data_IF_559573536637
#
_entry.id   IF_559573536637
#
_cell.length_a   1.000
_cell.length_b   1.000
_cell.length_c   1.000
_cell.angle_alpha   90.00
_cell.angle_beta   90.00
_cell.angle_gamma   90.00
#
_symmetry.space_group_name_H-M   'P 1'
#
loop_
_entity.id
_entity.type
_entity.pdbx_description
1 polymer ?
#
# COMPACT_ATOMS: atom_id res chain seq x y z
N UNK A 1 -21.52 34.07 -7.57
CA UNK A 1 -21.08 32.69 -7.97
C UNK A 1 -19.80 32.74 -8.01
N UNK A 2 -19.67 31.68 -6.90
CA UNK A 2 -18.01 31.22 -7.15
C UNK A 2 -17.48 30.53 -7.97
N UNK A 3 -16.11 31.13 -8.59
CA UNK A 3 -15.60 29.86 -9.33
C UNK A 3 -15.19 28.58 -8.22
N UNK A 4 -14.92 27.76 -8.33
CA UNK A 4 -14.12 26.38 -7.76
C UNK A 4 -13.03 26.36 -8.93
N UNK A 5 -11.99 27.00 -8.36
CA UNK A 5 -11.07 27.00 -8.76
C UNK A 5 -9.99 26.66 -7.31
N UNK A 6 -10.21 25.33 -6.89
CA UNK A 6 -9.50 25.00 -5.97
C UNK A 6 -8.79 24.30 -6.37
N UNK A 7 -7.13 24.62 -7.03
CA UNK A 7 -6.27 23.70 -7.35
C UNK A 7 -6.10 21.95 -6.83
N UNK A 8 -6.89 21.38 -7.53
CA UNK A 8 -7.33 19.89 -6.37
C UNK A 8 -5.38 19.50 -7.00
N UNK A 9 -4.68 19.65 -5.77
CA UNK A 9 -3.48 19.06 -5.79
C UNK A 9 -3.19 17.97 -5.41
N UNK A 10 -2.87 16.99 -6.20
CA UNK A 10 -2.29 15.30 -6.04
C UNK A 10 -2.96 14.54 -4.77
N UNK A 11 -1.86 15.74 -3.80
CA UNK A 11 -1.90 15.06 -2.22
C UNK A 11 -3.24 15.15 -1.57
N UNK A 12 -4.51 15.50 -2.38
CA UNK A 12 -5.38 15.75 -1.85
C UNK A 12 -6.23 14.41 -2.56
N UNK A 13 -6.55 14.13 -4.06
CA UNK A 13 -6.94 12.87 -4.07
C UNK A 13 -5.96 11.59 -3.78
N UNK A 14 -4.49 11.50 -3.36
CA UNK A 14 -4.10 10.74 -2.61
C UNK A 14 -4.36 10.54 -1.21
N UNK A 15 -4.64 11.35 -0.41
CA UNK A 15 -5.36 11.73 1.09
C UNK A 15 -6.47 10.90 1.09
N UNK A 16 -7.51 11.37 0.27
CA UNK A 16 -9.20 10.45 0.05
C UNK A 16 -8.75 8.93 -0.16
N UNK A 17 -7.74 8.56 -1.00
CA UNK A 17 -7.38 7.11 -2.10
C UNK A 17 -7.11 6.43 -0.73
N UNK A 18 -5.90 6.61 -0.03
CA UNK A 18 -4.95 5.86 1.22
C UNK A 18 -5.31 6.32 2.30
N UNK A 19 -5.52 7.64 2.52
CA UNK A 19 -5.46 7.96 3.88
C UNK A 19 -3.94 8.97 4.38
N UNK A 20 -4.07 9.76 4.75
CA UNK A 20 -3.02 10.13 5.52
C UNK A 20 -2.53 10.10 7.08
N UNK A 21 -1.71 9.76 7.49
CA UNK A 21 -1.36 9.64 8.63
C UNK A 21 -1.44 11.11 9.75
N UNK A 22 -1.91 11.32 10.25
CA UNK A 22 -1.59 12.92 10.54
C UNK A 22 -0.15 12.98 11.64
N UNK A 23 0.29 11.49 12.62
CA UNK A 23 1.19 11.96 13.47
C UNK A 23 2.78 11.77 12.46
N UNK A 24 2.48 12.19 11.46
CA UNK A 24 3.93 11.92 10.61
C UNK A 24 4.16 13.83 10.73
N UNK A 25 5.24 13.92 11.58
CA UNK A 25 5.42 15.22 12.02
C UNK A 25 5.77 16.18 11.41
N UNK A 26 4.93 17.06 10.38
CA UNK A 26 5.55 17.92 9.44
C UNK A 26 6.85 18.70 10.08
N UNK A 27 7.92 18.82 9.09
CA UNK A 27 9.01 19.30 9.28
C UNK A 27 10.21 18.01 8.92
N UNK A 28 9.98 16.82 9.70
CA UNK A 28 10.67 15.64 10.17
C UNK A 28 10.67 15.01 8.73
N UNK A 29 10.09 15.17 7.65
CA UNK A 29 9.74 14.28 6.88
C UNK A 29 11.00 14.62 5.61
N UNK A 30 11.76 15.78 5.75
CA UNK A 30 12.42 16.05 4.92
C UNK A 30 14.21 15.77 4.89
N UNK A 31 13.76 15.31 6.56
CA UNK A 31 15.23 14.41 6.82
C UNK A 31 15.40 13.09 6.40
N UNK A 32 16.49 12.85 5.82
CA UNK A 32 16.66 11.86 4.80
C UNK A 32 16.97 10.43 5.87
N UNK A 33 16.27 9.34 5.77
CA UNK A 33 16.50 8.16 6.34
C UNK A 33 16.79 6.96 5.64
N UNK A 34 17.52 6.32 5.88
CA UNK A 34 17.77 4.61 5.59
C UNK A 34 16.27 4.17 5.14
N UNK A 35 16.04 3.66 3.94
CA UNK A 35 14.71 2.55 3.07
C UNK A 35 14.26 2.06 4.46
N UNK A 36 15.02 1.04 5.22
CA UNK A 36 14.61 -0.10 6.22
C UNK A 36 14.49 0.79 7.38
N UNK A 37 14.96 1.77 7.93
CA UNK A 37 14.73 2.57 8.89
C UNK A 37 13.36 3.54 9.08
N UNK A 38 12.88 4.24 7.65
CA UNK A 38 11.37 4.18 7.26
C UNK A 38 10.55 3.27 6.97
N UNK A 39 10.20 2.47 6.45
CA UNK A 39 9.75 1.39 6.57
C UNK A 39 9.51 1.33 8.06
N UNK A 40 10.80 0.38 8.86
CA UNK A 40 10.34 0.44 9.99
C UNK A 40 9.22 1.53 10.75
N UNK A 41 9.70 2.23 10.61
CA UNK A 41 9.01 3.80 11.31
C UNK A 41 7.62 3.78 10.96
N UNK A 42 7.20 3.74 9.64
CA UNK A 42 5.69 3.44 9.13
C UNK A 42 4.92 2.58 9.85
N UNK A 43 5.86 1.08 9.98
CA UNK A 43 4.88 0.12 10.59
C UNK A 43 5.09 0.34 12.34
N UNK A 44 5.83 1.03 12.95
CA UNK A 44 5.86 1.53 14.36
C UNK A 44 4.45 2.35 14.82
N UNK A 45 4.48 3.29 13.78
CA UNK A 45 3.11 4.40 14.10
C UNK A 45 2.09 3.66 13.97
N UNK A 46 1.71 3.22 12.89
CA UNK A 46 0.81 2.81 12.47
C UNK A 46 -0.05 0.99 13.54
N UNK A 47 1.24 0.82 14.12
CA UNK A 47 0.71 -0.41 14.65
C UNK A 47 0.69 -0.23 16.41
N UNK A 48 0.97 1.05 17.04
CA UNK A 48 0.39 1.42 17.66
C UNK A 48 -1.12 2.06 18.26
N UNK A 49 -1.36 1.37 19.06
CA UNK A 49 -2.81 0.72 19.45
C UNK A 49 -3.75 2.02 19.62
N UNK A 50 -3.41 3.28 19.30
CA UNK A 50 -4.12 4.72 19.08
C UNK A 50 -4.33 4.98 18.13
N UNK A 51 -3.83 4.82 17.34
CA UNK A 51 -4.40 5.27 15.77
C UNK A 51 -6.04 4.73 15.12
N UNK A 52 -6.75 5.27 14.84
CA UNK A 52 -7.92 4.91 14.17
C UNK A 52 -7.79 4.22 12.64
N UNK A 53 -6.49 4.04 11.97
CA UNK A 53 -6.10 2.64 11.40
C UNK A 53 -5.60 1.75 11.92
N UNK A 54 -5.94 0.04 11.44
CA UNK A 54 -5.35 -0.82 11.52
C UNK A 54 -4.97 -1.41 10.46
N UNK A 55 -3.55 -1.61 10.44
CA UNK A 55 -3.22 -2.36 9.10
C UNK A 55 -3.66 -3.58 8.58
N UNK A 56 -4.49 -4.76 10.04
CA UNK A 56 -4.70 -5.89 9.33
C UNK A 56 -6.34 -6.10 9.14
N UNK A 57 -6.43 -4.94 8.92
CA UNK A 57 -8.11 -4.40 9.04
C UNK A 57 -8.40 -2.97 8.79
N UNK A 58 -7.95 -2.77 7.73
CA UNK A 58 -8.56 -1.20 7.53
C UNK A 58 -10.35 -1.02 7.23
N UNK A 59 -10.39 0.17 7.71
CA UNK A 59 -11.61 0.84 8.13
C UNK A 59 -12.35 0.91 6.72
N UNK A 60 -13.15 0.10 6.08
CA UNK A 60 -14.05 0.29 4.62
C UNK A 60 -14.61 1.64 4.28
N UNK A 61 -14.94 2.03 5.57
CA UNK A 61 -16.34 3.63 5.80
C UNK A 61 -15.09 4.89 5.72
N UNK A 62 -13.90 4.82 5.97
CA UNK A 62 -12.27 5.80 6.08
C UNK A 62 -11.65 5.50 4.72
N UNK A 63 -11.23 4.27 4.05
CA UNK A 63 -10.23 4.06 3.67
C UNK A 63 -10.93 2.60 2.71
N UNK A 64 -11.64 3.18 1.80
CA UNK A 64 -12.56 2.01 0.71
C UNK A 64 -11.32 1.64 0.15
N UNK A 65 -10.35 2.57 -0.70
CA UNK A 65 -9.17 2.10 -1.34
C UNK A 65 -8.63 0.73 -0.79
N UNK A 66 -7.72 1.36 0.16
CA UNK A 66 -7.31 0.19 1.11
C UNK A 66 -7.65 -1.02 1.57
N UNK A 67 -9.03 -1.03 2.04
CA UNK A 67 -9.61 -2.18 2.16
C UNK A 67 -10.49 -2.99 0.98
N UNK A 68 -10.52 -2.44 0.13
CA UNK A 68 -10.82 -3.61 -0.98
C UNK A 68 -9.75 -4.07 -2.01
N UNK A 69 -9.10 -3.29 -1.60
CA UNK A 69 -7.33 -3.71 -2.20
C UNK A 69 -7.12 -5.13 -1.42
N UNK A 70 -6.45 -4.50 0.17
CA UNK A 70 -6.41 -5.90 0.94
C UNK A 70 -7.02 -6.93 1.04
N UNK A 71 -8.57 -6.88 0.81
CA UNK A 71 -9.63 -7.67 0.58
C UNK A 71 -9.17 -8.72 -0.40
N UNK A 72 -9.21 -8.00 -1.32
CA UNK A 72 -9.13 -8.61 -2.76
C UNK A 72 -7.66 -8.95 -3.37
N UNK A 73 -6.39 -8.46 -2.88
CA UNK A 73 -5.17 -9.32 -2.77
C UNK A 73 -4.83 -10.51 -1.52
N UNK A 74 -5.61 -10.55 -0.51
CA UNK A 74 -6.04 -11.76 0.15
C UNK A 74 -6.66 -12.87 -0.77
N UNK A 75 -7.84 -12.62 -0.81
CA UNK A 75 -8.63 -13.37 -1.20
C UNK A 75 -7.69 -14.26 -2.68
N UNK A 76 -7.49 -13.54 -3.34
CA UNK A 76 -6.54 -13.95 -4.33
C UNK A 76 -4.85 -14.66 -4.24
N UNK A 77 -4.56 -14.19 -2.78
CA UNK A 77 -4.08 -14.91 -2.49
C UNK A 77 -4.21 -16.45 -1.68
N UNK A 78 -5.10 -16.78 -1.71
CA UNK A 78 -6.07 -17.98 -1.09
C UNK A 78 -6.19 -17.92 0.07
N UNK A 79 -6.30 -16.70 0.59
CA UNK A 79 -6.91 -16.63 2.23
C UNK A 79 -8.09 -17.16 2.64
N UNK A 80 -7.46 -17.97 3.96
CA UNK A 80 -8.81 -18.66 5.01
C UNK A 80 -8.99 -17.84 6.14
N UNK A 81 -10.45 -17.74 6.79
CA UNK A 81 -10.92 -17.23 8.06
C UNK A 81 -9.35 -16.89 9.06
N UNK A 82 -8.91 -18.03 9.31
CA UNK A 82 -7.44 -18.51 10.46
C UNK A 82 -6.76 -17.36 10.20
N UNK A 83 -6.50 -17.03 8.55
CA UNK A 83 -4.99 -16.32 7.85
C UNK A 83 -5.81 -14.98 8.13
N UNK A 84 -6.93 -14.47 8.21
CA UNK A 84 -7.49 -13.23 8.14
C UNK A 84 -7.38 -12.99 10.05
N UNK A 85 -7.56 -14.11 10.47
CA UNK A 85 -7.74 -14.10 12.44
C UNK A 85 -6.29 -13.52 13.00
N UNK A 86 -5.36 -14.63 11.78
CA UNK A 86 -3.60 -14.06 12.34
C UNK A 86 -3.03 -12.46 12.06
N UNK A 87 -3.68 -12.11 11.12
CA UNK A 87 -3.69 -10.84 10.26
C UNK A 87 -2.18 -10.68 9.84
N UNK A 88 -2.25 -11.60 8.95
CA UNK A 88 -0.83 -12.56 8.40
C UNK A 88 -0.64 -11.40 6.46
N UNK A 89 -1.85 -10.60 6.68
CA UNK A 89 -1.63 -9.73 5.42
C UNK A 89 -1.81 -8.26 6.08
N UNK A 90 -1.08 -7.33 5.59
CA UNK A 90 -1.37 -6.03 6.51
C UNK A 90 -0.74 -5.27 5.50
N UNK A 91 -1.77 -3.81 5.45
CA UNK A 91 -1.76 -2.61 4.74
C UNK A 91 -1.09 -1.62 4.81
N UNK A 92 -0.23 -0.68 4.80
CA UNK A 92 0.47 0.68 5.50
C UNK A 92 0.19 1.64 4.47
N UNK A 93 -0.25 2.75 4.79
CA UNK A 93 -0.22 3.84 4.07
C UNK A 93 1.46 4.67 4.61
N UNK A 94 2.27 5.34 3.55
CA UNK A 94 3.46 5.75 3.72
C UNK A 94 3.02 7.09 3.78
N UNK A 95 2.29 7.72 3.31
CA UNK A 95 1.79 9.11 2.97
C UNK A 95 1.89 10.27 3.87
N UNK A 96 3.12 11.21 3.30
CA UNK A 96 3.28 11.94 4.58
C UNK A 96 4.64 11.58 5.02
N UNK A 97 4.98 10.50 4.82
CA UNK A 97 6.40 9.86 6.08
C UNK A 97 7.86 10.17 4.97
N UNK A 98 8.97 9.48 5.90
CA UNK A 98 9.68 9.61 5.01
C UNK A 98 10.45 9.01 4.07
N UNK A 99 9.54 7.67 4.34
CA UNK A 99 9.42 6.58 3.09
C UNK A 99 8.71 7.17 1.82
N UNK A 100 7.68 8.25 1.68
CA UNK A 100 6.98 8.32 0.45
C UNK A 100 8.16 9.80 0.15
N UNK A 101 8.58 10.63 1.02
CA UNK A 101 9.25 11.90 0.36
C UNK A 101 10.66 11.16 0.22
N UNK A 102 11.41 10.70 0.68
CA UNK A 102 12.34 9.96 0.32
C UNK A 102 12.95 8.80 -0.62
N UNK A 103 11.71 8.08 -0.89
CA UNK A 103 12.30 6.76 -1.16
C UNK A 103 11.25 6.57 -2.21
N UNK A 104 9.80 7.37 -2.26
CA UNK A 104 8.60 7.50 -3.82
C UNK A 104 8.26 6.35 -3.48
N UNK A 105 7.61 6.03 -1.99
CA UNK A 105 6.83 4.62 -1.93
C UNK A 105 5.21 5.51 -0.60
N UNK A 106 4.18 5.14 -1.52
CA UNK A 106 3.14 5.61 -0.81
C UNK A 106 2.37 5.01 -0.04
N UNK A 107 2.60 3.61 -0.11
CA UNK A 107 2.08 2.64 0.89
C UNK A 107 3.12 1.21 0.20
N UNK A 108 2.64 0.31 1.02
CA UNK A 108 2.98 -1.21 0.91
C UNK A 108 2.14 -2.06 1.70
N UNK A 109 2.10 -3.75 0.96
CA UNK A 109 1.62 -4.41 1.63
C UNK A 109 2.66 -5.51 2.53
N UNK A 110 2.17 -5.79 3.85
CA UNK A 110 3.32 -7.09 3.82
C UNK A 110 2.19 -8.04 4.40
N UNK A 111 3.06 -9.42 3.72
CA UNK A 111 2.59 -10.91 4.15
C UNK A 111 3.87 -11.53 5.14
N UNK A 112 2.89 -11.99 6.11
CA UNK A 112 3.70 -12.95 6.97
C UNK A 112 3.69 -14.48 6.05
N UNK A 113 4.66 -15.03 5.95
CA UNK A 113 4.58 -15.85 5.64
C UNK A 113 4.73 -17.45 6.75
N UNK A 114 4.42 -19.17 6.59
CA UNK A 114 4.29 -19.85 7.65
C UNK A 114 5.67 -19.53 8.28
N UNK A 115 6.72 -19.38 7.73
CA UNK A 115 8.03 -19.54 7.81
C UNK A 115 8.51 -18.64 9.25
N UNK A 116 7.69 -17.70 9.03
CA UNK A 116 7.94 -16.06 10.20
C UNK A 116 8.71 -15.39 8.68
N UNK A 117 9.04 -15.61 7.58
CA UNK A 117 9.34 -14.31 7.13
C UNK A 117 8.58 -13.41 6.35
N UNK A 118 8.98 -12.52 6.29
CA UNK A 118 7.96 -11.60 5.69
C UNK A 118 8.10 -10.83 4.40
N UNK A 119 7.56 -10.61 3.49
CA UNK A 119 7.62 -10.04 1.63
C UNK A 119 6.25 -9.31 1.95
N UNK A 120 7.27 -8.11 1.00
CA UNK A 120 6.42 -6.77 1.04
C UNK A 120 6.40 -6.08 -0.62
N UNK A 121 5.26 -5.94 -0.95
CA UNK A 121 4.95 -5.62 -1.83
C UNK A 121 4.82 -3.69 -2.18
N UNK A 122 5.52 -2.88 -2.18
CA UNK A 122 5.74 -1.45 -2.07
C UNK A 122 4.51 -1.04 -3.45
N UNK A 123 4.11 0.49 -3.45
CA UNK A 123 2.95 0.78 -4.28
C UNK A 123 3.22 2.66 -3.99
N UNK A 124 3.43 3.19 -5.10
CA UNK A 124 3.29 4.45 -6.04
C UNK A 124 2.06 4.81 -6.32
N UNK A 125 1.16 5.87 -5.58
CA UNK A 125 0.25 6.30 -6.26
C UNK A 125 0.25 8.05 -7.22
N UNK A 126 -0.59 7.76 -8.40
CA UNK A 126 -0.10 9.31 -9.31
C UNK A 126 -0.95 9.40 -9.20
N UNK A 127 -1.26 10.73 -9.92
CA UNK A 127 -2.38 11.30 -11.15
C UNK A 127 -1.40 11.06 -12.29
N UNK A 128 -0.31 10.93 -12.54
CA UNK A 128 0.04 11.07 -13.94
C UNK A 128 0.19 9.78 -14.60
N UNK A 129 -0.88 9.02 -15.53
CA UNK A 129 -0.73 7.67 -16.25
C UNK A 129 0.41 7.85 -16.78
N UNK A 130 1.41 8.76 -16.98
CA UNK A 130 2.64 8.39 -17.81
C UNK A 130 3.87 8.32 -17.36
N UNK A 131 3.90 7.80 -15.80
CA UNK A 131 4.98 8.06 -14.68
C UNK A 131 5.99 6.90 -14.88
N UNK A 132 6.58 6.56 -15.70
CA UNK A 132 7.83 5.67 -15.97
C UNK A 132 8.89 5.69 -15.00
N UNK A 133 9.06 6.01 -14.05
CA UNK A 133 9.95 6.24 -13.13
C UNK A 133 9.51 5.79 -11.75
N UNK A 134 9.78 5.02 -10.40
CA UNK A 134 9.41 4.94 -9.58
C UNK A 134 10.15 3.83 -8.86
N UNK A 135 10.12 3.94 -7.65
CA UNK A 135 11.18 2.95 -6.87
C UNK A 135 10.15 1.91 -5.99
N UNK A 136 8.68 2.37 -6.13
CA UNK A 136 8.11 0.92 -6.12
C UNK A 136 8.00 -0.09 -6.42
N UNK A 137 7.18 -0.96 -5.71
CA UNK A 137 7.17 -2.13 -6.59
C UNK A 137 6.06 -2.29 -7.89
N UNK A 138 4.90 -1.43 -7.65
CA UNK A 138 3.90 -0.95 -8.60
C UNK A 138 3.56 0.47 -8.61
N UNK A 139 3.02 1.10 -9.49
CA UNK A 139 2.44 2.39 -9.68
C UNK A 139 1.25 1.84 -9.69
N UNK A 140 0.32 2.69 -9.07
CA UNK A 140 -1.51 2.61 -8.93
C UNK A 140 -1.75 4.44 -9.60
N UNK A 141 -2.21 4.29 -10.76
CA UNK A 141 -2.73 5.51 -11.53
C UNK A 141 -4.03 6.01 -11.08
N UNK A 142 -4.33 6.81 -10.50
CA UNK A 142 -5.67 7.08 -10.17
C UNK A 142 -6.47 8.49 -10.93
N UNK A 143 -7.40 8.54 -11.23
CA UNK A 143 -8.12 10.07 -11.52
C UNK A 143 -7.35 11.50 -10.97
N UNK A 144 -7.05 12.62 -11.56
CA UNK A 144 -6.62 13.71 -10.91
C UNK A 144 -7.31 14.55 -10.36
N UNK A 145 -9.01 13.90 -10.16
CA UNK A 145 -10.05 14.53 -9.36
C UNK A 145 -10.30 13.69 -8.86
N UNK A 146 -9.85 12.53 -8.31
CA UNK A 146 -10.29 11.86 -7.84
C UNK A 146 -11.23 10.52 -7.95
N UNK A 147 -12.28 10.29 -7.10
CA UNK A 147 -13.20 9.13 -7.42
C UNK A 147 -14.73 10.07 -6.25
N UNK A 148 -15.65 10.12 -7.20
CA UNK A 148 -16.88 10.68 -6.65
C UNK A 148 -17.87 8.96 -6.78
N UNK A 149 -17.70 8.44 -5.63
CA UNK A 149 -18.58 7.10 -5.30
C UNK A 149 -20.23 7.45 -5.25
N UNK A 150 -20.28 8.22 -5.83
CA UNK A 150 -21.57 8.64 -6.34
C UNK A 150 -22.16 8.56 -7.82
N UNK A 151 -21.19 8.77 -8.39
CA UNK A 151 -20.97 8.48 -10.03
C UNK A 151 -20.71 6.71 -10.05
N UNK A 152 -21.77 6.29 -10.83
CA UNK A 152 -21.88 4.67 -11.29
C UNK A 152 -20.34 4.51 -12.30
N UNK A 153 -19.79 5.55 -12.88
CA UNK A 153 -18.68 5.45 -14.27
C UNK A 153 -17.36 5.65 -13.11
N UNK A 154 -17.77 6.60 -12.05
CA UNK A 154 -15.87 6.36 -11.36
C UNK A 154 -16.15 4.94 -10.52
N UNK A 155 -17.42 4.69 -9.90
CA UNK A 155 -17.31 3.21 -9.36
C UNK A 155 -16.78 2.07 -10.18
N UNK A 156 -17.32 1.92 -11.85
CA UNK A 156 -16.64 1.34 -12.69
C UNK A 156 -15.19 1.15 -12.93
N UNK A 157 -14.85 2.60 -12.88
CA UNK A 157 -13.01 2.79 -12.77
C UNK A 157 -12.51 2.54 -11.73
N UNK A 158 -13.01 2.41 -10.59
CA UNK A 158 -12.68 1.97 -9.08
C UNK A 158 -12.30 0.41 -8.99
N UNK A 159 -13.31 -0.15 -9.57
CA UNK A 159 -13.24 -1.38 -9.70
C UNK A 159 -12.43 -2.37 -10.36
N UNK A 160 -12.71 -1.41 -11.29
CA UNK A 160 -11.53 -1.82 -12.54
C UNK A 160 -9.94 -1.85 -11.83
N UNK A 161 -9.55 -1.04 -11.64
CA UNK A 161 -8.31 -0.48 -10.94
C UNK A 161 -8.63 -1.26 -9.44
N UNK A 162 -8.87 -1.70 -9.04
CA UNK A 162 -8.59 -2.57 -7.95
C UNK A 162 -8.32 -4.06 -8.35
N UNK A 163 -9.50 -4.41 -9.21
CA UNK A 163 -8.98 -5.87 -9.63
C UNK A 163 -7.50 -6.37 -10.32
N UNK A 164 -7.73 -5.56 -11.23
CA UNK A 164 -6.10 -5.40 -12.26
C UNK A 164 -5.44 -5.12 -11.02
N UNK A 165 -4.92 -4.08 -10.04
CA UNK A 165 -3.67 -3.61 -9.70
C UNK A 165 -3.89 -4.85 -7.89
N UNK A 166 -4.42 -5.92 -7.74
CA UNK A 166 -5.15 -6.93 -7.09
C UNK A 166 -4.20 -7.92 -7.54
N UNK A 167 -4.70 -8.50 -8.90
CA UNK A 167 -3.67 -9.24 -9.64
C UNK A 167 -2.51 -9.27 -9.58
N UNK A 168 -2.18 -7.94 -9.81
CA UNK A 168 -0.45 -8.02 -10.27
C UNK A 168 0.31 -7.76 -8.72
N UNK A 169 -0.08 -6.86 -7.71
CA UNK A 169 0.20 -7.08 -6.63
C UNK A 169 0.17 -8.97 -6.24
N UNK A 170 -0.47 -9.57 -6.25
CA UNK A 170 -0.90 -11.38 -5.75
C UNK A 170 0.54 -11.70 -6.67
N UNK A 171 0.22 -11.60 -7.74
CA UNK A 171 1.62 -12.31 -8.84
C UNK A 171 2.94 -11.58 -8.43
N UNK A 172 2.96 -10.74 -7.69
CA UNK A 172 4.09 -9.69 -6.97
C UNK A 172 4.86 -10.44 -5.85
N UNK A 173 3.90 -11.29 -5.28
CA UNK A 173 3.91 -11.71 -3.76
C UNK A 173 4.26 -13.42 -3.84
N UNK A 174 3.80 -13.84 -5.20
CA UNK A 174 3.85 -15.19 -5.44
C UNK A 174 5.18 -15.01 -5.97
N UNK A 175 5.71 -14.43 -7.04
CA UNK A 175 7.27 -14.03 -7.43
C UNK A 175 8.12 -14.12 -6.25
N UNK A 176 8.00 -13.31 -5.37
CA UNK A 176 8.93 -12.78 -4.03
C UNK A 176 8.98 -13.73 -3.31
N UNK A 177 7.88 -14.78 -2.93
CA UNK A 177 7.94 -16.12 -2.22
C UNK A 177 8.77 -17.14 -2.84
N UNK A 178 8.62 -16.86 -4.67
CA UNK A 178 9.57 -18.20 -5.18
C UNK A 178 11.05 -17.98 -5.12
N UNK A 179 11.33 -16.37 -5.13
CA UNK A 179 12.61 -16.19 -5.07
C UNK A 179 13.67 -16.46 -4.36
N UNK A 180 12.13 -16.57 -2.62
CA UNK A 180 12.87 -16.54 -1.45
C UNK A 180 13.24 -17.86 -0.68
N UNK A 181 12.09 -18.78 -1.42
CA UNK A 181 12.61 -20.33 -1.55
C UNK A 181 13.50 -20.90 -2.28
N UNK A 182 13.79 -20.32 -3.24
CA UNK A 182 14.93 -20.93 -3.98
C UNK A 182 15.96 -20.26 -3.46
N UNK A 183 16.35 -19.09 -2.98
CA UNK A 183 17.72 -18.86 -1.93
C UNK A 183 18.11 -19.67 -1.26
N UNK A 184 16.61 -20.32 -0.13
CA UNK A 184 16.58 -21.15 0.57
C UNK A 184 17.14 -22.48 0.80
N UNK A 185 16.66 -22.78 -0.70
CA UNK A 185 17.32 -24.22 -1.11
C UNK A 185 18.62 -24.56 -1.68
N UNK A 186 18.83 -23.52 -1.82
CA UNK A 186 20.60 -23.05 -2.43
C UNK A 186 21.35 -22.76 -1.24
N UNK A 187 20.88 -22.13 -0.35
CA UNK A 187 21.73 -22.33 0.51
C UNK A 187 21.97 -23.62 1.35
N UNK A 188 20.93 -24.28 1.88
CA UNK A 188 21.21 -25.52 2.47
C UNK A 188 21.70 -26.86 1.46
N UNK A 189 22.04 -26.59 0.03
CA UNK A 189 22.47 -27.13 -0.86
C UNK A 189 23.94 -26.51 -0.42
N UNK A 190 24.78 -25.43 -0.69
CA UNK A 190 26.25 -24.85 -0.37
C UNK A 190 26.92 -25.50 1.03
N UNK A 191 25.89 -25.99 2.56
CA UNK A 191 26.34 -25.66 3.55
C UNK A 191 25.57 -26.98 4.43
N UNK A 192 25.52 -27.70 3.61
CA UNK A 192 24.16 -29.44 4.43
C UNK A 192 25.59 -30.32 3.15
#
# INVERSE_FOLDING_TARGET
MPTYETLYTGGVAEKEVIGANPDFKKGDERKYLPYEEAMAKVKEIQTKSKMPYNPACPDVKRYPFAYDLYAKVGTLLGFEDEDWKRGKLKFFTALGSQLDFCHGVDGFLELELESGDKVQVTFDITINPNKVSYKADIIIAVPADGFDFNDNYDLEIFDELIEERSEEIAGLFQEKISQLNRRREERIVAYG
#
